data_IF_365972069947
#
_entry.id   IF_365972069947
#
_cell.length_a   1.000
_cell.length_b   1.000
_cell.length_c   1.000
_cell.angle_alpha   90.00
_cell.angle_beta   90.00
_cell.angle_gamma   90.00
#
_symmetry.space_group_name_H-M   'P 1'
#
loop_
_entity.id
_entity.type
_entity.pdbx_description
1 polymer ?
#
# COMPACT_ATOMS: atom_id res chain seq x y z
N UNK A 1 -11.76 -0.17 -11.58
CA UNK A 1 -11.48 0.41 -10.47
C UNK A 1 -11.72 0.50 -9.28
N UNK A 2 -11.34 0.10 -8.73
CA UNK A 2 -11.61 -0.38 -7.12
C UNK A 2 -10.38 -0.14 -6.22
N UNK A 3 -10.36 0.89 -4.95
CA UNK A 3 -9.95 0.63 -3.73
C UNK A 3 -10.79 -0.52 -3.10
N UNK A 4 -9.91 -1.56 -2.54
CA UNK A 4 -10.59 -3.18 -1.83
C UNK A 4 -10.01 -2.17 -0.62
N UNK A 5 -11.02 -2.39 0.58
CA UNK A 5 -10.37 -2.38 2.34
C UNK A 5 -11.46 -3.30 2.63
N UNK A 6 -10.45 -4.19 3.03
CA UNK A 6 -11.10 -5.72 3.87
C UNK A 6 -11.94 -6.54 2.58
N UNK A 7 -11.21 -6.67 1.29
CA UNK A 7 -11.72 -7.33 -0.10
C UNK A 7 -13.53 -6.72 -0.41
N UNK A 8 -13.73 -6.00 -0.39
CA UNK A 8 -15.07 -5.01 -0.73
C UNK A 8 -14.96 -4.47 -2.07
N UNK A 9 -15.57 -4.95 -3.06
CA UNK A 9 -15.72 -3.76 -4.38
C UNK A 9 -16.46 -2.18 -3.93
N UNK A 10 -15.64 -1.50 -3.68
CA UNK A 10 -16.05 -0.16 -3.29
C UNK A 10 -16.77 0.91 -4.59
N UNK A 11 -18.22 1.17 -4.55
CA UNK A 11 -18.08 1.66 -5.59
C UNK A 11 -18.20 3.35 -4.98
N UNK A 12 -19.17 4.32 -5.58
CA UNK A 12 -18.31 5.98 -5.50
C UNK A 12 -19.22 6.41 -4.46
N UNK A 13 -20.37 5.70 -3.93
CA UNK A 13 -20.99 6.33 -2.79
C UNK A 13 -20.70 5.67 -1.90
N UNK A 14 -19.76 4.82 -1.23
CA UNK A 14 -19.17 4.23 0.04
C UNK A 14 -18.11 4.90 -0.19
N UNK A 15 -16.90 5.70 -1.37
CA UNK A 15 -15.67 6.57 -0.74
C UNK A 15 -16.69 7.41 -0.10
N UNK A 16 -17.35 8.09 -0.06
CA UNK A 16 -17.79 9.15 0.42
C UNK A 16 -18.29 9.04 2.10
N UNK A 17 -18.70 7.65 2.28
CA UNK A 17 -18.56 7.33 3.62
C UNK A 17 -17.60 6.97 4.43
N UNK A 18 -16.58 6.15 3.75
CA UNK A 18 -14.90 5.83 3.91
C UNK A 18 -14.45 7.67 4.40
N UNK A 19 -14.42 8.73 3.53
CA UNK A 19 -14.02 9.31 3.80
C UNK A 19 -14.42 10.46 5.10
N UNK A 20 -15.68 10.04 5.19
CA UNK A 20 -16.17 10.67 6.84
C UNK A 20 -15.37 10.12 8.22
N UNK A 21 -14.88 8.62 7.37
CA UNK A 21 -14.36 8.33 8.73
C UNK A 21 -12.70 8.82 8.57
N UNK A 22 -12.13 9.25 7.90
CA UNK A 22 -11.01 9.75 7.55
C UNK A 22 -10.99 11.35 8.44
N UNK A 23 -9.61 12.04 8.53
CA UNK A 23 -9.76 13.73 9.21
C UNK A 23 -9.95 14.40 7.66
N UNK A 24 -9.46 14.05 6.77
CA UNK A 24 -9.63 14.62 5.57
C UNK A 24 -10.71 14.60 4.60
N UNK A 25 -10.87 16.13 4.14
CA UNK A 25 -12.26 16.39 3.78
C UNK A 25 -12.22 15.28 2.04
N UNK A 26 -13.36 15.09 1.37
CA UNK A 26 -13.56 14.63 0.25
C UNK A 26 -12.87 14.91 -0.85
N UNK A 27 -12.55 16.24 -1.13
CA UNK A 27 -11.79 16.80 -2.10
C UNK A 27 -10.91 16.64 -2.53
N UNK A 28 -9.55 16.49 -0.96
CA UNK A 28 -8.24 16.31 -0.74
C UNK A 28 -7.93 14.71 -1.07
N UNK A 29 -9.29 14.03 -0.58
CA UNK A 29 -9.10 12.35 -1.15
C UNK A 29 -9.07 12.14 -2.46
N UNK A 30 -10.04 12.53 -2.84
CA UNK A 30 -10.02 12.39 -4.67
C UNK A 30 -9.13 12.92 -5.28
N UNK A 31 -8.06 14.24 -4.94
CA UNK A 31 -6.91 14.60 -5.09
C UNK A 31 -5.95 13.37 -5.04
N UNK A 32 -5.67 12.50 -4.18
CA UNK A 32 -4.79 12.19 -3.27
C UNK A 32 -4.56 10.73 -4.56
N UNK A 33 -6.11 10.33 -4.33
CA UNK A 33 -6.25 9.19 -5.35
C UNK A 33 -6.02 9.11 -6.80
N UNK A 34 -6.19 10.42 -6.82
CA UNK A 34 -5.88 10.67 -8.46
C UNK A 34 -4.67 10.29 -9.07
N UNK A 35 -3.66 10.66 -7.93
CA UNK A 35 -2.25 10.49 -8.19
C UNK A 35 -1.28 8.82 -7.65
N UNK A 36 -2.40 8.38 -7.12
CA UNK A 36 -1.73 7.25 -7.21
C UNK A 36 -1.98 5.58 -7.82
N UNK A 37 -0.96 5.24 -7.98
CA UNK A 37 -1.54 3.39 -9.00
C UNK A 37 -1.28 2.72 -7.79
N UNK A 38 -2.69 2.08 -7.76
CA UNK A 38 -3.41 1.26 -6.91
C UNK A 38 -3.14 -0.26 -7.41
N UNK A 39 -2.50 -1.33 -6.88
CA UNK A 39 -1.69 -2.46 -7.73
C UNK A 39 -1.29 -3.32 -6.04
N UNK A 40 -1.86 -4.67 -6.25
CA UNK A 40 -2.16 -5.87 -5.84
C UNK A 40 -0.69 -6.92 -5.38
N UNK A 41 -0.17 -6.42 -6.63
CA UNK A 41 1.29 -6.98 -7.51
C UNK A 41 2.25 -6.30 -5.88
N UNK A 42 3.38 -7.17 -5.12
CA UNK A 42 4.72 -7.07 -4.86
C UNK A 42 5.25 -7.86 -5.08
N UNK A 43 6.52 -7.12 -5.52
CA UNK A 43 7.73 -7.69 -5.76
C UNK A 43 8.59 -7.77 -4.87
N UNK A 44 8.97 -8.82 -4.33
CA UNK A 44 10.39 -8.93 -3.67
C UNK A 44 11.50 -8.59 -3.76
N UNK A 45 11.68 -8.02 -5.10
CA UNK A 45 13.04 -7.08 -5.41
C UNK A 45 13.31 -5.88 -5.16
N UNK A 46 11.43 -5.26 -5.17
CA UNK A 46 11.06 -3.76 -4.59
C UNK A 46 11.47 -3.83 -3.36
N UNK A 47 10.67 -4.76 -2.35
CA UNK A 47 10.93 -5.06 -0.84
C UNK A 47 12.53 -4.61 -0.61
N UNK A 48 13.16 -5.82 -1.26
CA UNK A 48 15.05 -6.40 -0.75
C UNK A 48 15.12 -4.45 -0.91
N UNK A 49 15.05 -4.01 -2.22
CA UNK A 49 15.68 -2.08 -2.79
C UNK A 49 15.43 -1.71 -0.89
N UNK A 50 14.22 -1.83 -0.28
CA UNK A 50 14.14 -1.04 0.57
C UNK A 50 14.74 -1.74 2.07
N UNK A 51 14.82 -2.71 2.21
CA UNK A 51 15.35 -2.95 3.41
C UNK A 51 16.98 -2.63 3.23
N UNK A 52 17.30 -2.92 2.09
CA UNK A 52 19.03 -2.70 1.59
C UNK A 52 19.13 -1.11 1.89
N UNK A 53 18.41 -0.22 1.38
CA UNK A 53 18.15 0.93 1.66
C UNK A 53 17.94 1.53 3.34
N UNK A 54 17.00 1.27 3.72
CA UNK A 54 17.23 1.17 5.37
C UNK A 54 18.51 0.56 6.25
N UNK A 55 18.80 -0.23 5.78
CA UNK A 55 20.22 -0.92 6.42
C UNK A 55 21.48 -0.44 6.50
N UNK A 56 21.32 0.59 5.23
CA UNK A 56 22.36 1.64 4.68
C UNK A 56 22.04 2.96 5.58
N UNK A 57 20.87 2.96 5.84
CA UNK A 57 20.79 4.13 6.18
C UNK A 57 20.89 4.31 8.16
N UNK A 58 21.07 2.77 8.52
CA UNK A 58 21.33 2.49 9.51
C UNK A 58 19.79 2.25 10.61
N UNK A 59 18.65 2.67 10.14
CA UNK A 59 17.64 2.08 10.63
C UNK A 59 17.19 0.93 11.22
N UNK A 60 17.77 -0.19 10.44
CA UNK A 60 17.63 -1.47 10.80
C UNK A 60 19.45 -2.08 10.99
N UNK A 61 19.32 -3.05 11.87
CA UNK A 61 20.73 -3.54 12.02
C UNK A 61 21.65 -4.00 10.91
N UNK A 62 21.21 -4.59 10.46
CA UNK A 62 21.32 -5.10 8.86
C UNK A 62 20.68 -5.33 8.25
N UNK A 63 20.99 -5.35 6.77
CA UNK A 63 20.22 -6.68 5.72
C UNK A 63 19.41 -7.59 6.00
N UNK A 64 18.58 -7.93 5.26
CA UNK A 64 18.35 -9.60 5.30
C UNK A 64 17.02 -9.98 4.18
N UNK A 65 17.10 -11.15 4.02
CA UNK A 65 16.37 -11.57 2.70
C UNK A 65 15.22 -10.97 2.61
N UNK A 66 14.10 -10.28 1.83
CA UNK A 66 12.53 -10.32 1.48
C UNK A 66 11.81 -11.25 1.95
N UNK A 67 12.24 -12.51 1.05
CA UNK A 67 11.78 -13.72 1.50
C UNK A 67 10.80 -14.01 3.11
N UNK A 68 12.05 -13.52 4.15
CA UNK A 68 11.86 -13.84 5.57
C UNK A 68 10.80 -12.89 6.12
N UNK A 69 10.11 -12.01 5.35
CA UNK A 69 9.00 -11.37 5.68
C UNK A 69 7.61 -11.27 4.73
N UNK A 70 7.79 -11.13 3.73
CA UNK A 70 7.16 -11.23 2.87
C UNK A 70 6.99 -12.77 1.97
N UNK A 71 5.17 -13.10 2.36
CA UNK A 71 4.74 -14.15 1.34
C UNK A 71 3.86 -13.55 -0.10
N UNK A 72 4.41 -14.05 -0.57
CA UNK A 72 3.44 -14.04 -2.13
C UNK A 72 2.23 -15.41 -2.17
N UNK A 73 2.53 -16.34 -1.42
CA UNK A 73 1.70 -17.26 -2.09
C UNK A 73 -0.14 -16.93 -2.35
N UNK A 74 -0.02 -15.88 -1.66
CA UNK A 74 -1.42 -15.44 -1.68
C UNK A 74 -1.83 -14.31 -2.39
N UNK A 75 -0.47 -14.11 -3.50
CA UNK A 75 -1.24 -13.06 -4.10
C UNK A 75 -1.44 -13.36 -5.73
N UNK A 76 -2.71 -12.64 -6.00
CA UNK A 76 -3.35 -13.38 -7.32
C UNK A 76 -3.48 -11.73 -7.97
#
# INVERSE_FOLDING_TARGET
RVLSVEGAEVVPAEIATLATKLEMGPETMLRSINRLEFSTAISLDDVQAVIDYAARLRYIKKSFPAEEIVDTRFMQ
#
